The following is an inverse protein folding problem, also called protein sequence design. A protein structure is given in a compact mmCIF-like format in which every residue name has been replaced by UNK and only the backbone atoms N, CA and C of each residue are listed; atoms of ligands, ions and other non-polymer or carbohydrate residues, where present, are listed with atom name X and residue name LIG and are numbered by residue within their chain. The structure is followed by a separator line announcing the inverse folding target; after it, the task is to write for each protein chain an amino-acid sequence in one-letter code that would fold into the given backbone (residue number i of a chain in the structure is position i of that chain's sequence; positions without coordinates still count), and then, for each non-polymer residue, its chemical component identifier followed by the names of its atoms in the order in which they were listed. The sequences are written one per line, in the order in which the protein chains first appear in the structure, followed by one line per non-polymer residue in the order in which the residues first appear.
data_IF_580684720126
#
_entry.id   IF_580684720126
#
_cell.length_a   1.000
_cell.length_b   1.000
_cell.length_c   1.000
_cell.angle_alpha   90.00
_cell.angle_beta   90.00
_cell.angle_gamma   90.00
#
_symmetry.space_group_name_H-M   'P 1'
#
loop_
_entity.id
_entity.type
_entity.pdbx_description
1 polymer ?
#
# COMPACT_ATOMS: atom_id res chain seq x y z
N UNK A 1 1.25 7.25 15.85
CA UNK A 1 0.52 6.52 14.75
C UNK A 1 -0.14 7.70 13.85
N UNK A 2 -0.23 7.26 12.74
CA UNK A 2 0.10 8.45 11.70
C UNK A 2 -1.12 9.61 11.58
N UNK A 3 -1.44 10.51 11.52
CA UNK A 3 -2.58 11.76 11.26
C UNK A 3 -3.74 11.12 10.55
N UNK A 4 -3.25 10.07 9.66
CA UNK A 4 -4.60 9.94 8.59
C UNK A 4 -5.04 8.96 9.32
N UNK A 5 -4.90 7.62 10.33
CA UNK A 5 -5.02 6.47 10.72
C UNK A 5 -5.76 7.67 12.37
N UNK A 6 -5.26 8.21 12.58
CA UNK A 6 -6.37 8.91 14.09
C UNK A 6 -7.89 9.07 13.46
N UNK A 7 -7.79 10.20 12.65
CA UNK A 7 -9.04 10.74 11.45
C UNK A 7 -10.15 9.48 11.39
N UNK A 8 -9.47 8.87 10.60
CA UNK A 8 -10.36 7.47 10.44
C UNK A 8 -10.69 6.64 11.54
N UNK A 9 -10.10 6.78 13.44
CA UNK A 9 -10.61 6.34 14.19
C UNK A 9 -11.89 6.84 14.91
N UNK A 10 -11.42 8.59 15.16
CA UNK A 10 -12.42 9.13 15.52
C UNK A 10 -13.45 9.25 14.20
N UNK A 11 -13.46 9.23 13.33
CA UNK A 11 -14.93 9.19 12.19
C UNK A 11 -14.74 8.42 11.30
N UNK A 12 -15.66 7.30 12.24
CA UNK A 12 -15.95 6.07 11.63
C UNK A 12 -17.33 5.90 10.11
N UNK A 13 -17.70 7.14 10.12
CA UNK A 13 -18.59 7.33 8.68
C UNK A 13 -17.66 7.69 7.34
N UNK A 14 -16.86 8.35 8.13
CA UNK A 14 -15.82 9.09 6.73
C UNK A 14 -14.99 7.49 6.95
N UNK A 15 -14.64 6.47 7.36
CA UNK A 15 -14.19 5.34 7.41
C UNK A 15 -14.38 4.84 6.55
N UNK A 16 -16.02 3.92 6.68
CA UNK A 16 -16.84 3.29 5.96
C UNK A 16 -16.81 3.82 4.46
N UNK A 17 -17.07 5.01 3.94
CA UNK A 17 -16.91 5.93 2.72
C UNK A 17 -15.82 5.35 2.49
N UNK A 18 -14.61 5.55 2.69
CA UNK A 18 -13.71 4.93 2.29
C UNK A 18 -13.20 3.77 2.36
N UNK A 19 -13.57 2.95 2.90
CA UNK A 19 -13.59 1.42 2.37
C UNK A 19 -14.62 0.96 1.31
N UNK A 20 -15.51 1.41 1.73
CA UNK A 20 -16.47 1.69 0.15
C UNK A 20 -16.09 1.64 -1.60
N UNK A 21 -15.23 3.08 -1.66
CA UNK A 21 -14.52 3.43 -2.85
C UNK A 21 -13.48 2.50 -2.66
N UNK A 22 -12.96 2.04 -1.79
CA UNK A 22 -11.77 1.04 -1.78
C UNK A 22 -12.08 -0.32 -2.77
N UNK A 23 -13.33 -0.46 -1.73
CA UNK A 23 -13.78 -2.23 -2.19
C UNK A 23 -14.05 -2.35 -4.10
N UNK A 24 -14.34 -0.72 -4.39
CA UNK A 24 -14.66 -1.01 -5.51
C UNK A 24 -13.79 -0.51 -6.52
N UNK A 25 -12.95 0.77 -6.57
CA UNK A 25 -11.03 0.41 -6.87
C UNK A 25 -11.00 -0.83 -7.11
N UNK A 26 -10.80 -1.84 -6.02
CA UNK A 26 -10.15 -3.15 -5.99
C UNK A 26 -10.60 -4.07 -7.13
N UNK A 27 -12.09 -4.02 -7.25
CA UNK A 27 -12.86 -4.72 -8.51
C UNK A 27 -12.33 -4.62 -9.27
N UNK A 28 -12.02 -3.32 -9.63
CA UNK A 28 -11.03 -2.95 -11.19
C UNK A 28 -10.14 -3.90 -11.76
N UNK A 29 -9.82 -3.72 -13.31
CA UNK A 29 -8.76 -4.90 -13.55
C UNK A 29 -7.45 -4.03 -13.51
N UNK A 30 -7.10 -2.60 -12.96
CA UNK A 30 -5.97 -2.14 -12.25
C UNK A 30 -5.84 -2.27 -10.99
N UNK A 31 -6.87 -2.00 -10.20
CA UNK A 31 -6.65 -2.46 -8.67
C UNK A 31 -6.35 -3.99 -8.65
N UNK A 32 -7.09 -4.32 -8.85
CA UNK A 32 -6.71 -6.27 -9.04
C UNK A 32 -5.54 -6.34 -9.60
N UNK A 33 -4.76 -5.98 -10.59
CA UNK A 33 -3.27 -5.82 -10.58
C UNK A 33 -2.65 -5.49 -10.00
N UNK A 34 -3.09 -4.51 -9.46
CA UNK A 34 -1.79 -4.19 -8.36
C UNK A 34 -1.80 -5.04 -7.01
N UNK A 35 -3.12 -4.89 -6.62
CA UNK A 35 -3.07 -5.51 -5.67
C UNK A 35 -2.65 -7.73 -5.55
N UNK A 36 -2.73 -7.73 -6.30
CA UNK A 36 -1.76 -9.28 -6.98
C UNK A 36 -0.57 -9.00 -6.83
N UNK A 37 0.28 -8.53 -7.90
CA UNK A 37 1.53 -8.25 -8.16
C UNK A 37 2.09 -8.14 -6.88
N UNK A 38 1.52 -6.51 -6.23
CA UNK A 38 2.50 -6.60 -4.96
C UNK A 38 1.95 -7.54 -3.90
N UNK A 39 1.23 -8.34 -3.73
CA UNK A 39 1.27 -9.99 -3.09
C UNK A 39 1.80 -10.70 -3.42
N UNK A 40 2.31 -11.02 -4.96
CA UNK A 40 3.08 -12.03 -5.28
C UNK A 40 4.45 -11.54 -5.25
N UNK A 41 5.04 -9.84 -5.20
CA UNK A 41 6.67 -9.37 -4.85
C UNK A 41 6.76 -10.12 -3.30
N UNK A 42 5.72 -9.76 -2.57
CA UNK A 42 5.91 -9.53 -1.06
C UNK A 42 6.08 -10.95 -1.20
N UNK A 43 5.45 -12.31 -1.44
CA UNK A 43 5.90 -13.37 -1.05
C UNK A 43 7.17 -14.30 -1.57
N UNK A 44 7.92 -13.34 -2.68
CA UNK A 44 8.79 -13.53 -3.57
C UNK A 44 9.94 -13.24 -2.66
N UNK A 45 9.90 -11.56 -2.27
CA UNK A 45 10.74 -11.35 -1.36
C UNK A 45 10.95 -11.81 -0.22
N UNK A 46 10.25 -12.59 0.54
CA UNK A 46 10.05 -13.48 1.76
C UNK A 46 9.40 -12.65 3.03
N UNK A 47 8.74 -11.23 2.78
CA UNK A 47 8.51 -10.00 3.42
C UNK A 47 6.85 -10.58 3.96
N UNK A 48 5.74 -11.43 3.27
CA UNK A 48 4.91 -11.56 3.41
C UNK A 48 4.34 -11.92 4.43
N UNK A 49 3.98 -11.20 5.90
CA UNK A 49 3.28 -11.47 6.81
C UNK A 49 4.37 -11.85 8.14
N UNK A 50 5.75 -11.14 7.90
CA UNK A 50 6.71 -11.83 8.55
C UNK A 50 7.10 -10.96 10.16
N UNK A 51 6.95 -9.52 9.64
CA UNK A 51 6.65 -8.38 10.83
C UNK A 51 7.98 -7.85 10.76
N UNK A 52 8.96 -8.25 9.51
CA UNK A 52 10.38 -7.18 9.37
C UNK A 52 10.29 -6.08 9.56
N UNK A 53 9.17 -5.37 9.39
CA UNK A 53 9.30 -3.88 9.32
C UNK A 53 9.91 -3.43 7.34
N UNK A 54 9.46 -3.95 6.72
CA UNK A 54 10.10 -4.28 5.57
C UNK A 54 8.57 -4.09 4.48
N UNK A 55 8.04 -3.60 3.46
CA UNK A 55 7.96 -3.52 2.27
C UNK A 55 8.00 -3.72 1.02
N UNK A 56 7.61 -4.82 0.17
CA UNK A 56 7.91 -4.69 -1.19
C UNK A 56 7.80 -3.23 -1.73
N UNK A 57 8.74 -2.46 -2.61
CA UNK A 57 9.08 -1.77 -3.22
C UNK A 57 9.34 -1.89 -4.62
N UNK A 58 8.21 -1.92 -5.43
CA UNK A 58 8.55 -1.78 -7.17
C UNK A 58 9.42 -0.94 -7.48
N UNK A 59 10.07 -1.47 -8.61
CA UNK A 59 10.79 -0.27 -9.34
C UNK A 59 10.07 0.69 -10.59
N UNK A 60 10.87 1.81 -10.39
CA UNK A 60 9.99 2.71 -11.22
C UNK A 60 10.00 2.16 -12.63
N UNK A 61 8.25 2.50 -12.91
CA UNK A 61 7.78 1.56 -14.33
C UNK A 61 7.78 0.21 -14.29
N UNK A 62 7.95 -0.62 -13.01
CA UNK A 62 7.66 -2.08 -12.99
C UNK A 62 6.78 -2.01 -12.52
N UNK A 63 5.52 -3.17 -12.45
CA UNK A 63 4.39 -3.46 -11.96
C UNK A 63 4.84 -5.04 -10.84
N UNK A 64 5.76 -5.44 -11.46
CA UNK A 64 6.15 -6.95 -11.16
C UNK A 64 7.65 -6.96 -10.21
N UNK A 65 8.33 -6.36 -10.86
CA UNK A 65 9.94 -6.44 -9.93
C UNK A 65 9.91 -5.22 -9.11
N UNK A 66 10.87 -5.91 -8.18
CA UNK A 66 10.94 -4.80 -6.87
C UNK A 66 12.02 -5.39 -5.92
N UNK A 67 12.22 -4.78 -4.51
CA UNK A 67 12.89 -4.70 -3.45
C UNK A 67 12.67 -4.25 -2.40
N UNK A 68 13.16 -5.45 -1.27
CA UNK A 68 12.75 -4.53 0.38
C UNK A 68 13.16 -3.40 0.61
N UNK A 69 12.39 -2.86 0.73
CA UNK A 69 12.54 -1.48 0.94
C UNK A 69 12.22 -0.94 3.00
N UNK A 70 12.79 -0.28 3.69
CA UNK A 70 12.24 0.45 5.17
C UNK A 70 11.15 0.80 4.87
N UNK A 71 10.03 0.46 5.56
CA UNK A 71 8.51 0.82 5.88
C UNK A 71 8.32 2.37 5.48
N UNK A 72 9.30 3.13 6.45
CA UNK A 72 8.73 4.48 6.17
C UNK A 72 9.61 5.04 5.05
N UNK A 73 10.57 4.85 4.54
CA UNK A 73 11.09 5.42 3.27
C UNK A 73 10.30 4.72 2.23
N UNK A 74 9.46 3.90 2.06
CA UNK A 74 9.18 3.49 0.84
C UNK A 74 7.66 3.84 1.06
N UNK A 75 6.98 4.26 2.15
CA UNK A 75 5.68 5.02 2.14
C UNK A 75 5.61 6.57 2.10
N UNK A 76 6.93 7.63 2.38
CA UNK A 76 6.90 8.58 2.22
C UNK A 76 7.59 8.51 0.89
N UNK A 77 8.45 7.71 -0.32
CA UNK A 77 8.64 8.02 -1.31
C UNK A 77 7.15 8.26 -2.40
N UNK A 78 6.34 7.80 -1.84
CA UNK A 78 4.75 8.22 -2.35
C UNK A 78 3.95 9.07 -2.52
N UNK A 79 4.40 9.64 -1.60
CA UNK A 79 3.95 11.11 -1.24
C UNK A 79 4.01 11.99 -2.23
N UNK A 80 3.11 12.60 -2.68
CA UNK A 80 2.68 13.47 -3.73
C UNK A 80 3.64 15.19 -2.94
N UNK A 81 4.07 15.37 -2.09
CA UNK A 81 4.69 16.17 -1.21
C UNK A 81 4.91 17.32 -2.43
N UNK A 82 4.17 18.76 -2.48
CA UNK A 82 4.70 19.69 -3.20
C UNK A 82 5.71 20.13 -2.24
N UNK A 83 6.98 20.31 -2.80
CA UNK A 83 8.22 21.37 -2.65
C UNK A 83 7.90 22.83 -2.53
#
# INVERSE_FOLDING_TARGET
MAETAKYYRSNPKAKAVRLKQQKKYNKTKKGLALRVNANRLNRQLGTYGNGDGLDAAHYKGSTTKGRLQKKSTNRKSRLKIRK
#
